data_IF_308685898828
#
_entry.id   IF_308685898828
#
_cell.length_a   1.000
_cell.length_b   1.000
_cell.length_c   1.000
_cell.angle_alpha   90.00
_cell.angle_beta   90.00
_cell.angle_gamma   90.00
#
_symmetry.space_group_name_H-M   'P 1'
#
loop_
_entity.id
_entity.type
_entity.pdbx_description
1 polymer ?
#
# COMPACT_ATOMS: atom_id res chain seq x y z
N UNK A 1 -15.35 28.50 1.79
CA UNK A 1 -15.38 27.28 1.69
C UNK A 1 -14.03 26.34 1.78
N UNK A 2 -13.92 25.76 2.75
CA UNK A 2 -12.81 24.42 3.12
C UNK A 2 -13.38 23.49 2.08
N UNK A 3 -12.31 23.44 1.29
CA UNK A 3 -12.14 21.94 0.32
C UNK A 3 -11.64 20.84 1.29
N UNK A 4 -12.60 20.31 1.50
CA UNK A 4 -12.20 18.74 2.49
C UNK A 4 -11.81 17.78 1.64
N UNK A 5 -10.67 18.01 0.91
CA UNK A 5 -9.72 16.95 0.37
C UNK A 5 -9.93 15.47 0.79
N UNK A 6 -10.85 14.68 0.66
CA UNK A 6 -10.75 13.49 1.48
C UNK A 6 -9.48 12.83 1.13
N UNK A 7 -8.46 12.34 2.08
CA UNK A 7 -7.25 11.86 1.76
C UNK A 7 -7.41 10.35 1.55
N UNK A 8 -7.07 10.00 0.34
CA UNK A 8 -7.57 8.12 -0.15
C UNK A 8 -7.11 7.36 1.20
N UNK A 9 -7.77 6.53 1.50
CA UNK A 9 -7.65 6.08 2.45
C UNK A 9 -6.33 4.78 2.93
N UNK A 10 -5.95 4.63 1.51
CA UNK A 10 -4.63 3.98 1.29
C UNK A 10 -3.41 4.47 1.33
N UNK A 11 -3.83 5.90 1.45
CA UNK A 11 -2.49 6.82 1.76
C UNK A 11 -2.39 7.08 2.97
N UNK A 12 -3.41 6.86 3.59
CA UNK A 12 -3.29 7.49 5.13
C UNK A 12 -1.97 6.54 6.18
N UNK A 13 -1.60 7.65 6.97
CA UNK A 13 -0.16 7.09 7.79
C UNK A 13 0.64 5.26 7.11
N UNK A 14 0.72 5.81 6.18
CA UNK A 14 1.61 4.67 5.78
C UNK A 14 2.97 4.74 6.40
N UNK A 15 3.63 3.26 6.47
CA UNK A 15 5.58 3.28 7.02
C UNK A 15 6.25 3.18 5.87
N UNK A 16 7.13 4.03 6.34
CA UNK A 16 8.42 3.75 5.27
C UNK A 16 8.17 3.11 4.33
N UNK A 17 8.59 2.12 4.80
CA UNK A 17 8.76 0.96 3.88
C UNK A 17 7.38 0.21 3.12
N UNK A 18 6.63 1.05 3.01
CA UNK A 18 5.35 1.02 2.25
C UNK A 18 5.34 1.55 0.79
N UNK A 19 4.80 1.50 -0.24
CA UNK A 19 4.69 2.38 -1.24
C UNK A 19 4.10 1.90 -2.19
N UNK A 20 2.69 3.04 -2.79
CA UNK A 20 2.19 3.03 -3.94
C UNK A 20 2.27 3.01 -5.49
N UNK A 21 1.70 1.69 -5.84
CA UNK A 21 2.31 2.00 -7.10
C UNK A 21 1.46 2.34 -8.23
N UNK A 22 1.43 2.79 -8.97
CA UNK A 22 1.34 3.66 -10.38
C UNK A 22 1.20 3.21 -11.79
N UNK A 23 2.04 2.28 -12.14
CA UNK A 23 1.81 1.45 -13.43
C UNK A 23 2.63 0.55 -13.48
N UNK A 24 2.75 -0.83 -13.96
CA UNK A 24 3.09 -2.02 -14.13
C UNK A 24 4.77 -1.85 -14.21
N UNK A 25 5.41 -1.11 -15.13
CA UNK A 25 6.66 -0.71 -14.61
C UNK A 25 7.56 -0.41 -13.23
N UNK A 26 6.49 0.44 -12.34
CA UNK A 26 6.77 0.76 -10.96
C UNK A 26 6.89 -0.81 -9.96
N UNK A 27 5.45 -1.30 -10.86
CA UNK A 27 5.72 -2.56 -9.90
C UNK A 27 6.81 -3.76 -9.97
N UNK A 28 7.43 -3.90 -11.48
CA UNK A 28 8.32 -4.56 -11.77
C UNK A 28 9.73 -3.93 -11.11
N UNK A 29 10.02 -2.73 -10.88
CA UNK A 29 10.79 -2.02 -10.48
C UNK A 29 11.01 -2.56 -9.08
N UNK A 30 10.05 -2.09 -8.17
CA UNK A 30 9.59 -2.89 -6.73
C UNK A 30 10.19 -4.09 -6.41
N UNK A 31 9.31 -4.81 -7.28
CA UNK A 31 9.91 -6.25 -7.04
C UNK A 31 11.50 -6.69 -7.16
N UNK A 32 12.29 -6.02 -8.34
CA UNK A 32 13.45 -6.10 -8.94
C UNK A 32 14.06 -5.57 -7.33
N UNK A 33 13.55 -4.57 -6.60
CA UNK A 33 14.61 -3.85 -5.35
C UNK A 33 14.78 -4.94 -4.38
N UNK A 34 13.14 -5.44 -4.03
CA UNK A 34 12.75 -6.05 -2.76
C UNK A 34 13.97 -7.28 -2.75
N UNK A 35 14.54 -7.66 -3.72
CA UNK A 35 15.86 -9.07 -3.53
C UNK A 35 15.01 -10.15 -3.02
N UNK A 36 15.51 -10.18 -1.50
CA UNK A 36 15.44 -11.33 -1.00
C UNK A 36 14.51 -10.87 0.26
N UNK A 37 13.65 -9.42 0.62
CA UNK A 37 12.86 -9.16 1.42
C UNK A 37 11.75 -9.98 1.17
N UNK A 38 11.10 -10.07 2.59
CA UNK A 38 9.52 -10.75 2.21
C UNK A 38 8.39 -9.29 1.89
N UNK A 39 8.29 -9.49 0.68
CA UNK A 39 7.64 -8.45 0.10
C UNK A 39 6.02 -8.84 -0.55
N UNK A 40 5.16 -8.08 0.21
CA UNK A 40 3.76 -8.36 0.09
C UNK A 40 3.29 -7.29 -1.01
N UNK A 41 2.27 -7.54 -1.81
CA UNK A 41 1.77 -6.67 -2.74
C UNK A 41 0.46 -6.86 -2.52
N UNK A 42 -0.52 -5.64 -1.90
CA UNK A 42 -2.04 -5.33 -1.77
C UNK A 42 -3.20 -5.10 -2.75
N UNK A 43 -3.22 -5.61 -4.02
CA UNK A 43 -4.04 -5.18 -4.78
C UNK A 43 -5.62 -4.63 -4.41
N UNK A 44 -6.15 -3.60 -4.24
CA UNK A 44 -7.60 -3.27 -3.98
C UNK A 44 -8.13 -2.02 -5.04
N UNK A 45 -9.35 -2.04 -4.71
CA UNK A 45 -10.53 -1.04 -5.42
C UNK A 45 -10.77 0.18 -4.67
N UNK A 46 -10.37 1.26 -4.68
CA UNK A 46 -10.90 2.45 -4.23
C UNK A 46 -12.17 2.21 -3.44
N UNK A 47 -13.15 1.45 -4.29
CA UNK A 47 -14.55 1.33 -3.14
C UNK A 47 -14.41 0.30 -2.40
N UNK A 48 -13.83 -0.21 -2.28
CA UNK A 48 -13.60 -1.98 -1.29
C UNK A 48 -13.41 -1.54 -0.27
N UNK A 49 -14.76 -1.90 0.44
CA UNK A 49 -14.84 -1.54 1.57
C UNK A 49 -14.12 -2.78 2.42
N UNK A 50 -14.24 -3.75 2.57
CA UNK A 50 -13.19 -4.60 3.02
C UNK A 50 -11.85 -4.49 3.08
N UNK A 51 -11.38 -4.24 1.73
CA UNK A 51 -9.97 -3.84 1.79
C UNK A 51 -9.12 -2.37 2.65
N UNK A 52 -10.44 -1.97 2.95
CA UNK A 52 -9.99 -0.35 3.47
C UNK A 52 -10.28 -1.31 5.32
N UNK A 53 -10.79 -2.47 5.79
CA UNK A 53 -10.68 -2.56 6.75
C UNK A 53 -9.63 -3.72 6.91
N UNK A 54 -9.27 -4.41 6.10
CA UNK A 54 -7.91 -5.27 6.04
C UNK A 54 -6.64 -4.45 6.05
N UNK A 55 -6.97 -3.15 5.18
CA UNK A 55 -5.61 -2.20 4.76
C UNK A 55 -5.23 -1.85 6.59
N UNK A 56 -5.60 -1.62 7.43
CA UNK A 56 -5.16 -1.52 8.83
C UNK A 56 -4.40 -2.31 9.35
N UNK A 57 -4.95 -3.35 9.18
CA UNK A 57 -4.56 -4.87 9.82
C UNK A 57 -3.11 -4.95 9.48
N UNK A 58 -3.14 -5.10 8.12
CA UNK A 58 -1.46 -5.12 7.18
C UNK A 58 -0.72 -4.34 7.31
N UNK A 59 -0.98 -2.74 7.94
CA UNK A 59 0.05 -2.29 8.38
C UNK A 59 0.55 -2.55 10.06
N UNK A 60 -0.24 -3.33 10.40
CA UNK A 60 -0.23 -3.12 12.19
C UNK A 60 0.71 -4.82 12.05
N UNK A 61 0.88 -5.44 11.22
CA UNK A 61 2.11 -6.63 11.14
C UNK A 61 3.64 -5.97 11.08
N UNK A 62 4.26 -6.22 11.87
CA UNK A 62 5.81 -6.45 12.01
C UNK A 62 6.39 -7.35 11.43
N UNK A 63 6.15 -8.55 10.53
CA UNK A 63 7.02 -9.49 10.16
C UNK A 63 6.55 -9.02 8.52
N UNK A 64 6.10 -7.91 8.53
CA UNK A 64 5.98 -7.49 6.69
C UNK A 64 7.09 -6.69 6.81
N UNK A 65 8.24 -6.72 5.61
CA UNK A 65 9.70 -5.70 5.48
C UNK A 65 8.91 -5.00 4.61
N UNK A 66 8.03 -5.54 3.72
CA UNK A 66 7.99 -4.45 2.44
C UNK A 66 5.94 -4.71 2.39
N UNK A 67 5.64 -3.37 1.77
CA UNK A 67 3.93 -3.33 1.62
C UNK A 67 4.32 -2.75 0.25
N UNK A 68 3.61 -3.39 -0.90
CA UNK A 68 3.63 -2.28 -2.16
C UNK A 68 1.51 -2.61 -1.91
N UNK A 69 0.91 -1.51 -2.73
CA UNK A 69 -0.35 -1.02 -2.59
C UNK A 69 -0.88 -1.08 -4.46
N UNK A 70 -1.63 -1.63 -4.78
CA UNK A 70 -1.97 -1.93 -6.49
C UNK A 70 -3.32 -1.48 -6.65
#
# INVERSE_FOLDING_TARGET
>A
MHLHMKTKWWEKDMKANMKNIKSQEDLDEQLLMARDNLTVVHFFSPSCGACKALHSKVKEDKHLDSTIFS
#
